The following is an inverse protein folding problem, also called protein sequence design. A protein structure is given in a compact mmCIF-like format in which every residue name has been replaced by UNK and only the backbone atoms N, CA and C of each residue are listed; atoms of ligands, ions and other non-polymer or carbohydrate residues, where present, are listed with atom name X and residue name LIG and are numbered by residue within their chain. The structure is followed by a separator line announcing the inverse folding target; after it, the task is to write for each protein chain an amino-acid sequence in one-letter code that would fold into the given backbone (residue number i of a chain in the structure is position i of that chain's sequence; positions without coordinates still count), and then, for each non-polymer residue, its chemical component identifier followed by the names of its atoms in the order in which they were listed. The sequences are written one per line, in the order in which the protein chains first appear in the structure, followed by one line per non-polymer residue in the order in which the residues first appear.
data_IF_331889649096
#
_entry.id   IF_331889649096
#
_cell.length_a   1.000
_cell.length_b   1.000
_cell.length_c   1.000
_cell.angle_alpha   90.00
_cell.angle_beta   90.00
_cell.angle_gamma   90.00
#
_symmetry.space_group_name_H-M   'P 1'
#
loop_
_entity.id
_entity.type
_entity.pdbx_description
1 polymer ?
#
# COMPACT_ATOMS: atom_id res chain seq x y z
N UNK A 1 -12.34 -4.25 64.23
CA UNK A 1 -11.93 -4.00 63.94
C UNK A 1 -11.47 -3.85 63.26
N UNK A 2 -11.27 -3.65 62.53
CA UNK A 2 -10.36 -3.35 61.97
C UNK A 2 -10.14 -3.57 60.87
N UNK A 3 -10.04 -3.81 60.72
CA UNK A 3 -9.54 -3.92 59.65
C UNK A 3 -9.54 -3.78 57.90
N UNK A 4 -9.89 -3.80 58.17
CA UNK A 4 -10.34 -3.57 56.92
C UNK A 4 -9.80 -2.81 56.48
N UNK A 5 -9.72 -2.54 56.30
CA UNK A 5 -9.10 -1.38 55.35
C UNK A 5 -8.77 -1.87 54.62
N UNK A 6 -7.80 -2.46 54.71
CA UNK A 6 -7.07 -2.60 54.16
C UNK A 6 -6.89 -2.48 52.70
N UNK A 7 -7.70 -3.20 52.56
CA UNK A 7 -7.90 -3.49 51.71
C UNK A 7 -7.75 -2.46 50.38
N UNK A 8 -8.11 -1.91 50.38
CA UNK A 8 -8.54 -0.73 49.63
C UNK A 8 -7.46 -0.07 48.80
N UNK A 9 -6.15 -0.38 49.51
CA UNK A 9 -5.09 0.21 48.62
C UNK A 9 -4.57 -1.09 47.38
N UNK A 10 -5.34 -2.08 47.43
CA UNK A 10 -4.66 -3.02 46.29
C UNK A 10 -5.36 -2.72 45.10
N UNK A 11 -6.66 -2.16 45.31
CA UNK A 11 -7.33 -1.83 44.03
C UNK A 11 -6.60 -0.82 43.47
N UNK A 12 -5.70 0.08 43.80
CA UNK A 12 -5.79 0.90 43.10
C UNK A 12 -4.50 0.61 42.10
N UNK A 13 -3.56 -0.04 42.62
CA UNK A 13 -2.75 -0.72 41.92
C UNK A 13 -3.54 -0.94 40.35
N UNK A 14 -4.27 -1.60 40.47
CA UNK A 14 -4.63 -2.10 39.40
C UNK A 14 -4.97 -1.19 37.85
N UNK A 15 -5.53 -0.52 38.07
CA UNK A 15 -5.31 0.81 37.02
C UNK A 15 -4.75 1.40 36.33
N UNK A 16 -3.87 1.12 37.15
CA UNK A 16 -2.41 1.79 35.77
C UNK A 16 -1.96 0.76 34.87
N UNK A 17 -1.85 -0.33 35.40
CA UNK A 17 -1.51 -1.15 33.80
C UNK A 17 -1.95 -1.39 32.93
N UNK A 18 -3.46 -1.26 32.91
CA UNK A 18 -4.13 -1.44 31.70
C UNK A 18 -4.15 -0.15 30.99
N UNK A 19 -3.72 1.11 31.21
CA UNK A 19 -3.09 1.86 30.25
C UNK A 19 -2.04 1.50 29.15
N UNK A 20 -0.91 1.11 29.32
CA UNK A 20 -0.07 0.54 28.84
C UNK A 20 -0.09 -0.53 27.84
N UNK A 21 -1.31 -1.49 28.01
CA UNK A 21 -1.89 -2.23 26.94
C UNK A 21 -2.29 -1.61 25.60
N UNK A 22 -2.65 -0.36 26.08
CA UNK A 22 -3.54 0.77 24.81
C UNK A 22 -2.35 1.00 23.92
N UNK A 23 -1.64 1.38 24.46
CA UNK A 23 -0.34 2.05 23.93
C UNK A 23 0.58 1.00 22.57
N UNK A 24 0.28 -0.24 22.98
CA UNK A 24 1.14 -0.58 21.32
C UNK A 24 0.33 -1.20 20.54
N UNK A 25 -0.97 -0.52 20.59
CA UNK A 25 -1.60 -0.72 19.56
C UNK A 25 -1.37 -0.30 18.44
N UNK A 26 -0.43 0.30 18.51
CA UNK A 26 -0.54 1.29 17.38
C UNK A 26 -0.13 0.74 15.88
N UNK A 27 -0.97 0.80 15.13
CA UNK A 27 -0.31 0.09 13.31
C UNK A 27 0.65 0.38 12.90
N UNK A 28 1.19 -0.86 11.95
CA UNK A 28 2.31 -0.50 11.82
C UNK A 28 2.52 0.76 10.49
N UNK A 29 3.83 0.96 10.90
CA UNK A 29 3.74 2.36 9.22
C UNK A 29 3.60 1.29 8.23
N UNK A 30 2.65 1.24 6.82
CA UNK A 30 2.96 0.86 5.56
C UNK A 30 3.94 1.79 4.90
N UNK A 31 4.85 0.85 4.47
CA UNK A 31 5.29 1.96 2.86
C UNK A 31 4.19 1.45 2.15
N UNK A 32 3.85 2.90 1.53
CA UNK A 32 3.19 3.20 0.70
C UNK A 32 4.22 3.23 -0.90
N UNK A 33 3.86 2.38 -1.64
CA UNK A 33 4.66 2.70 -2.55
C UNK A 33 4.43 4.28 -3.04
N UNK A 34 5.55 4.57 -3.93
CA UNK A 34 5.25 6.02 -4.58
C UNK A 34 7.33 5.95 -4.63
N UNK A 35 7.48 7.02 -5.23
CA UNK A 35 8.62 8.02 -5.61
C UNK A 35 8.41 9.33 -5.78
N UNK A 36 9.68 9.94 -6.09
CA UNK A 36 9.55 11.31 -7.10
C UNK A 36 10.41 11.11 -8.08
N UNK A 37 9.38 12.38 -9.05
CA UNK A 37 10.08 12.61 -10.22
C UNK A 37 10.46 14.00 -9.98
N UNK A 38 12.01 13.97 -9.65
CA UNK A 38 12.07 15.31 -9.06
C UNK A 38 11.79 15.81 -7.95
N UNK A 39 10.98 17.25 -8.22
CA UNK A 39 10.02 17.16 -7.09
C UNK A 39 9.10 17.06 -6.94
N UNK A 40 8.38 16.41 -7.93
CA UNK A 40 6.96 15.54 -7.77
C UNK A 40 6.81 14.50 -7.20
N UNK A 41 5.87 14.15 -6.33
CA UNK A 41 5.31 13.37 -5.46
C UNK A 41 4.47 12.44 -6.35
N UNK A 42 4.63 10.99 -6.48
CA UNK A 42 3.63 9.74 -7.16
C UNK A 42 3.61 8.60 -5.72
N UNK A 43 2.28 8.62 -5.75
CA UNK A 43 1.43 7.87 -4.96
C UNK A 43 0.91 6.56 -5.26
N UNK A 44 0.49 5.47 -4.88
CA UNK A 44 -0.19 4.63 -5.12
C UNK A 44 -1.66 5.29 -4.95
N UNK A 45 -2.45 4.86 -6.41
CA UNK A 45 -3.90 5.28 -6.52
C UNK A 45 -3.87 6.27 -8.02
N UNK A 46 -2.66 6.86 -8.30
CA UNK A 46 -2.61 7.74 -9.16
C UNK A 46 -2.69 7.22 -10.56
N UNK A 47 -3.55 7.66 -11.45
CA UNK A 47 -3.63 7.13 -12.75
C UNK A 47 -2.60 6.96 -13.62
N UNK A 48 -2.76 6.28 -14.95
CA UNK A 48 -1.46 6.60 -15.72
C UNK A 48 -1.17 7.91 -16.31
N UNK A 49 -2.27 8.68 -16.53
CA UNK A 49 -2.20 10.10 -16.86
C UNK A 49 -1.58 11.24 -15.97
N UNK A 50 -1.45 10.55 -14.47
CA UNK A 50 -1.21 11.45 -13.43
C UNK A 50 0.41 11.37 -13.52
N UNK A 51 0.52 10.21 -13.75
CA UNK A 51 2.01 9.67 -13.64
C UNK A 51 2.87 10.35 -14.18
N UNK A 52 2.36 10.45 -15.99
CA UNK A 52 2.67 11.21 -17.14
C UNK A 52 3.17 12.20 -16.91
N UNK A 53 1.99 13.11 -16.38
CA UNK A 53 2.04 14.40 -15.93
C UNK A 53 2.77 15.07 -15.02
N UNK A 54 3.63 13.94 -14.28
CA UNK A 54 4.20 14.17 -13.19
C UNK A 54 5.66 13.60 -13.80
N UNK A 55 5.67 12.68 -14.48
CA UNK A 55 7.19 12.29 -14.98
C UNK A 55 7.80 12.27 -15.84
N UNK A 56 6.54 12.30 -17.04
CA UNK A 56 7.15 12.00 -18.28
C UNK A 56 6.68 10.91 -18.68
N UNK A 57 6.90 10.70 -20.24
CA UNK A 57 6.62 9.05 -20.17
C UNK A 57 7.64 8.35 -20.23
N UNK A 58 7.40 6.97 -20.20
CA UNK A 58 8.14 6.16 -19.53
C UNK A 58 9.34 5.72 -20.71
N UNK A 59 10.52 4.65 -20.10
CA UNK A 59 11.02 4.58 -20.61
C UNK A 59 10.48 3.23 -21.89
N UNK A 60 9.66 2.42 -21.45
CA UNK A 60 9.44 1.26 -21.45
C UNK A 60 7.80 1.05 -21.30
N UNK A 61 7.25 0.24 -21.17
CA UNK A 61 5.66 0.06 -21.06
C UNK A 61 5.37 -1.36 -21.52
N UNK A 62 4.60 -2.53 -20.80
CA UNK A 62 4.39 -3.48 -20.81
C UNK A 62 2.79 -3.84 -20.49
N UNK A 63 2.34 -4.24 -21.50
CA UNK A 63 1.10 -4.40 -20.85
C UNK A 63 0.32 -6.10 -20.69
N UNK A 64 -0.66 -6.57 -19.72
CA UNK A 64 -0.98 -7.76 -20.32
C UNK A 64 -2.24 -8.03 -19.29
N UNK A 65 -3.18 -9.05 -19.71
CA UNK A 65 -4.50 -9.07 -19.50
C UNK A 65 -4.41 -10.51 -18.17
N UNK A 66 -5.01 -10.27 -17.05
CA UNK A 66 -4.90 -12.09 -15.84
C UNK A 66 -5.81 -11.57 -15.79
N UNK A 67 -6.76 -13.09 -15.54
CA UNK A 67 -8.29 -13.07 -15.64
C UNK A 67 -8.27 -13.75 -14.15
N UNK A 68 -9.21 -12.98 -13.61
CA UNK A 68 -9.17 -13.02 -11.53
C UNK A 68 -10.69 -13.76 -11.33
N UNK A 69 -10.96 -14.39 -10.74
CA UNK A 69 -12.13 -15.08 -10.49
C UNK A 69 -13.05 -14.01 -9.10
N UNK A 70 -14.03 -13.80 -9.52
CA UNK A 70 -14.83 -13.08 -8.46
C UNK A 70 -16.26 -13.86 -7.71
N UNK A 71 -16.54 -13.91 -6.48
CA UNK A 71 -17.74 -13.81 -6.17
C UNK A 71 -18.70 -13.34 -6.13
N UNK A 72 -20.12 -13.32 -6.63
CA UNK A 72 -21.23 -12.32 -6.78
C UNK A 72 -22.47 -13.02 -5.96
N UNK A 73 -23.46 -12.28 -5.29
CA UNK A 73 -24.78 -12.43 -4.97
C UNK A 73 -25.79 -12.12 -6.53
N UNK A 74 -26.29 -13.24 -6.52
CA UNK A 74 -27.35 -13.47 -7.62
C UNK A 74 -28.21 -13.99 -7.52
N UNK A 75 -29.72 -13.30 -7.66
CA UNK A 75 -30.74 -13.77 -7.01
C UNK A 75 -30.76 -15.08 -5.63
N UNK A 76 -29.59 -14.59 -4.70
CA UNK A 76 -30.08 -15.45 -3.37
C UNK A 76 -28.76 -16.31 -3.48
N UNK A 77 -28.14 -16.40 -4.58
CA UNK A 77 -27.12 -17.35 -4.81
C UNK A 77 -25.47 -16.55 -4.76
N UNK A 78 -24.71 -17.54 -4.80
CA UNK A 78 -23.39 -17.04 -4.78
C UNK A 78 -23.01 -17.69 -6.40
N UNK A 79 -22.32 -16.86 -7.18
CA UNK A 79 -21.93 -17.48 -8.62
C UNK A 79 -20.46 -17.04 -8.32
N UNK A 80 -19.58 -17.34 -9.38
CA UNK A 80 -18.40 -17.14 -9.41
C UNK A 80 -18.18 -16.86 -10.96
N UNK A 81 -17.44 -16.36 -11.12
CA UNK A 81 -17.28 -15.48 -12.69
C UNK A 81 -15.89 -14.85 -12.58
N UNK A 82 -15.43 -15.16 -14.10
CA UNK A 82 -14.03 -14.86 -14.61
C UNK A 82 -14.09 -13.41 -14.88
N UNK A 83 -13.23 -12.16 -14.31
CA UNK A 83 -13.33 -10.72 -15.13
C UNK A 83 -11.81 -10.75 -15.42
N UNK A 84 -11.36 -10.27 -16.62
CA UNK A 84 -10.31 -9.72 -17.08
C UNK A 84 -10.15 -8.89 -16.23
N UNK A 85 -8.62 -8.68 -16.24
CA UNK A 85 -7.89 -7.39 -15.35
C UNK A 85 -6.88 -6.96 -15.67
N UNK A 86 -6.79 -5.38 -16.44
CA UNK A 86 -5.63 -5.04 -17.12
C UNK A 86 -4.40 -5.20 -16.38
N UNK A 87 -3.72 -4.95 -16.51
CA UNK A 87 -1.98 -4.92 -16.39
C UNK A 87 -1.38 -3.68 -16.73
N UNK A 88 -0.32 -3.35 -16.34
CA UNK A 88 0.81 -2.27 -17.19
C UNK A 88 1.99 -2.46 -16.41
N UNK A 89 2.69 -2.47 -16.69
CA UNK A 89 4.33 -2.19 -15.91
C UNK A 89 4.80 -0.95 -16.45
N UNK A 90 5.13 0.04 -16.20
CA UNK A 90 6.25 0.94 -16.31
C UNK A 90 7.46 1.38 -16.44
N UNK A 91 8.42 1.29 -16.90
CA UNK A 91 9.74 1.67 -16.56
C UNK A 91 10.18 2.91 -16.76
N UNK A 92 10.92 3.48 -16.06
CA UNK A 92 11.58 4.82 -15.66
C UNK A 92 12.81 4.76 -15.53
N UNK A 93 14.00 5.06 -16.52
CA UNK A 93 15.59 5.21 -16.38
C UNK A 93 15.31 6.89 -16.27
N UNK A 94 15.97 7.14 -14.95
CA UNK A 94 16.64 8.35 -14.87
C UNK A 94 17.64 8.65 -14.82
N UNK A 95 18.79 7.78 -15.29
CA UNK A 95 19.99 7.83 -15.81
C UNK A 95 20.97 7.02 -14.76
N UNK A 96 22.37 6.78 -15.33
CA UNK A 96 23.13 6.10 -14.86
C UNK A 96 23.47 6.24 -13.30
N UNK A 97 23.25 7.53 -12.24
CA UNK A 97 23.35 7.30 -10.89
C UNK A 97 21.91 7.29 -10.37
N UNK A 98 21.12 6.90 -10.73
CA UNK A 98 19.69 6.35 -10.39
C UNK A 98 19.00 4.91 -10.20
N UNK A 99 18.45 4.65 -9.63
CA UNK A 99 17.74 2.65 -9.64
C UNK A 99 16.85 3.26 -10.48
N UNK A 100 16.75 2.18 -11.64
CA UNK A 100 15.54 1.81 -12.47
C UNK A 100 14.15 2.38 -11.63
N UNK A 101 13.22 2.37 -11.63
CA UNK A 101 11.72 2.02 -11.09
C UNK A 101 10.88 1.49 -11.94
N UNK A 102 10.01 0.95 -11.42
CA UNK A 102 9.61 -0.20 -11.78
C UNK A 102 7.88 0.21 -11.51
N UNK A 103 6.88 0.28 -12.15
CA UNK A 103 5.61 0.90 -11.54
C UNK A 103 4.64 -0.12 -12.42
N UNK A 104 3.99 -0.56 -11.41
CA UNK A 104 2.66 -1.26 -11.55
C UNK A 104 1.39 -0.73 -11.65
N UNK A 105 0.43 -1.29 -12.79
CA UNK A 105 -0.66 -0.43 -12.85
C UNK A 105 -2.19 -1.52 -12.87
N UNK A 106 -2.65 -1.37 -12.18
CA UNK A 106 -3.88 -2.27 -12.23
C UNK A 106 -4.90 -1.60 -12.59
N UNK A 107 -5.71 -1.63 -13.64
CA UNK A 107 -6.80 -0.95 -14.42
C UNK A 107 -6.65 0.57 -14.02
N UNK A 108 -5.07 0.67 -14.72
CA UNK A 108 -5.31 1.95 -14.96
C UNK A 108 -4.85 2.83 -13.62
N UNK A 109 -4.37 2.12 -12.61
CA UNK A 109 -3.79 2.80 -11.37
C UNK A 109 -3.07 2.23 -10.89
N UNK A 110 -1.87 3.09 -10.12
CA UNK A 110 -0.88 2.48 -9.54
C UNK A 110 -0.93 1.73 -8.54
N UNK A 111 0.11 1.06 -8.37
CA UNK A 111 -0.51 -0.12 -6.90
C UNK A 111 0.60 -0.39 -6.13
N UNK A 112 2.06 -0.52 -7.25
CA UNK A 112 3.42 -0.78 -6.62
C UNK A 112 3.99 0.06 -7.20
N UNK A 113 5.32 0.15 -7.18
CA UNK A 113 6.64 0.80 -7.26
C UNK A 113 7.67 -0.68 -6.52
N UNK A 114 8.56 -0.62 -7.94
CA UNK A 114 10.05 -1.33 -7.37
C UNK A 114 10.80 -0.59 -8.05
N UNK A 115 12.03 -0.40 -7.51
CA UNK A 115 13.19 -0.43 -7.67
C UNK A 115 13.73 -1.47 -8.34
N UNK A 116 14.80 -1.26 -9.24
CA UNK A 116 15.92 -2.05 -10.38
C UNK A 116 16.81 -2.24 -10.01
N UNK A 117 17.78 -2.09 -11.43
CA UNK A 117 19.47 -1.67 -10.77
C UNK A 117 19.88 -0.27 -11.35
N UNK A 118 20.81 -0.20 -11.74
CA UNK A 118 21.00 1.35 -12.18
C UNK A 118 20.64 1.51 -13.35
N UNK A 119 20.41 2.73 -13.71
CA UNK A 119 20.00 3.13 -15.08
C UNK A 119 20.96 2.75 -16.10
N UNK A 120 20.74 3.17 -17.38
CA UNK A 120 21.93 3.06 -18.24
C UNK A 120 21.83 4.37 -19.34
N UNK A 121 21.00 5.46 -18.95
CA UNK A 121 20.87 6.63 -19.87
C UNK A 121 22.06 7.32 -19.60
#
# INVERSE_FOLDING_TARGET
MRDFHLDSPSRRALGAIILLAALGAAPPARAEGGFRCGSRLVLNGETEDDVAGKCGDPDAVRTWTEVQTESIWQNGQRIERSVPVEHAEWKYDFGRDRLLRYLTFIQGRLTAVRTGEYGRK
#
